data_IF_926997734569
#
_entry.id   IF_926997734569
#
_cell.length_a   1.000
_cell.length_b   1.000
_cell.length_c   1.000
_cell.angle_alpha   90.00
_cell.angle_beta   90.00
_cell.angle_gamma   90.00
#
_symmetry.space_group_name_H-M   'P 1'
#
loop_
_entity.id
_entity.type
_entity.pdbx_description
1 polymer ?
#
# COMPACT_ATOMS: atom_id res chain seq x y z
N UNK A 1 -31.66 -81.68 60.80
CA UNK A 1 -31.47 -80.97 59.51
C UNK A 1 -31.66 -79.47 60.32
N UNK A 2 -30.52 -79.00 59.82
CA UNK A 2 -29.90 -77.77 60.41
C UNK A 2 -29.54 -76.64 59.23
N UNK A 3 -30.56 -75.78 58.75
CA UNK A 3 -30.75 -74.69 57.22
C UNK A 3 -29.18 -73.64 57.93
N UNK A 4 -28.13 -73.23 57.02
CA UNK A 4 -27.26 -72.32 57.09
C UNK A 4 -27.55 -71.59 56.23
N UNK A 5 -28.12 -70.10 57.22
CA UNK A 5 -27.94 -68.56 56.41
C UNK A 5 -27.25 -68.36 55.54
N UNK A 6 -26.48 -68.14 54.74
CA UNK A 6 -25.73 -66.88 54.05
C UNK A 6 -25.75 -65.54 53.95
N UNK A 7 -25.65 -64.71 54.92
CA UNK A 7 -25.41 -63.43 54.92
C UNK A 7 -24.64 -63.51 53.71
N UNK A 8 -25.04 -62.38 51.95
CA UNK A 8 -24.04 -61.25 51.70
C UNK A 8 -24.63 -60.02 51.96
N UNK A 9 -23.03 -59.18 52.20
CA UNK A 9 -22.90 -58.11 52.21
C UNK A 9 -22.33 -56.82 50.91
N UNK A 10 -23.40 -56.56 50.87
CA UNK A 10 -22.91 -55.68 49.62
C UNK A 10 -21.59 -55.06 49.28
N UNK A 11 -20.29 -55.16 49.08
CA UNK A 11 -19.71 -54.13 48.96
C UNK A 11 -19.85 -53.18 47.74
N UNK A 12 -20.34 -51.69 48.52
CA UNK A 12 -20.28 -50.61 47.45
C UNK A 12 -19.06 -50.33 47.51
N UNK A 13 -18.27 -50.52 45.93
CA UNK A 13 -17.53 -49.80 45.22
C UNK A 13 -17.76 -48.33 44.95
N UNK A 14 -17.17 -47.29 45.72
CA UNK A 14 -16.92 -45.92 45.63
C UNK A 14 -15.68 -45.94 44.69
N UNK A 15 -16.67 -45.57 43.19
CA UNK A 15 -15.61 -45.07 41.88
C UNK A 15 -15.43 -43.39 42.18
N UNK A 16 -14.19 -42.94 42.70
CA UNK A 16 -14.25 -41.41 43.07
C UNK A 16 -13.23 -41.46 41.00
N UNK A 17 -14.60 -40.73 40.28
CA UNK A 17 -14.07 -40.23 38.99
C UNK A 17 -13.34 -39.26 39.21
N UNK A 18 -12.35 -39.25 39.40
CA UNK A 18 -10.81 -38.20 38.97
C UNK A 18 -11.25 -37.32 37.09
N UNK A 19 -11.91 -36.47 37.30
CA UNK A 19 -12.61 -35.53 36.03
C UNK A 19 -11.18 -34.83 36.55
N UNK A 20 -10.61 -35.34 35.13
CA UNK A 20 -9.81 -34.78 34.68
C UNK A 20 -10.31 -33.37 34.18
N UNK A 21 -9.97 -31.94 34.41
CA UNK A 21 -10.76 -30.88 33.93
C UNK A 21 -9.58 -30.67 32.89
N UNK A 22 -10.01 -30.73 31.80
CA UNK A 22 -9.31 -30.14 30.53
C UNK A 22 -9.48 -28.92 30.45
N UNK A 23 -8.09 -28.39 30.30
CA UNK A 23 -7.50 -26.79 31.07
C UNK A 23 -8.57 -26.35 29.67
N UNK A 24 -9.31 -25.30 30.58
CA UNK A 24 -10.47 -24.52 29.88
C UNK A 24 -9.27 -23.22 28.39
N UNK A 25 -10.00 -23.74 27.25
CA UNK A 25 -9.20 -23.39 26.29
C UNK A 25 -8.80 -21.34 26.61
N UNK A 26 -8.00 -20.74 26.44
CA UNK A 26 -8.22 -19.44 27.11
C UNK A 26 -9.35 -18.80 26.12
N UNK A 27 -10.25 -18.25 27.02
CA UNK A 27 -10.84 -17.12 26.42
C UNK A 27 -10.23 -16.25 25.07
N UNK A 28 -10.94 -16.27 23.92
CA UNK A 28 -10.11 -15.14 23.02
C UNK A 28 -10.55 -13.86 23.78
N UNK A 29 -9.03 -13.38 23.42
CA UNK A 29 -8.62 -11.66 23.72
C UNK A 29 -9.78 -10.71 23.53
N UNK A 30 -10.38 -10.23 24.21
CA UNK A 30 -11.29 -8.93 23.19
C UNK A 30 -10.35 -7.88 22.92
N UNK A 31 -10.22 -7.65 22.24
CA UNK A 31 -9.38 -6.85 21.11
C UNK A 31 -9.79 -5.28 21.42
N UNK A 32 -11.02 -4.93 21.75
CA UNK A 32 -11.24 -3.39 22.01
C UNK A 32 -11.39 -2.79 23.09
N UNK A 33 -11.31 -3.93 24.66
CA UNK A 33 -10.56 -3.40 25.86
C UNK A 33 -9.20 -3.77 26.35
N UNK A 34 -8.52 -4.70 25.07
CA UNK A 34 -7.29 -5.35 25.55
C UNK A 34 -6.04 -4.55 25.75
N UNK A 35 -5.35 -4.42 26.62
CA UNK A 35 -3.89 -3.69 26.67
C UNK A 35 -3.07 -4.09 25.59
N UNK A 36 -2.12 -3.48 25.25
CA UNK A 36 -1.25 -4.14 24.61
C UNK A 36 -0.26 -4.85 24.71
N UNK A 37 -0.17 -5.14 25.80
CA UNK A 37 0.96 -6.94 26.41
C UNK A 37 -0.41 -7.71 26.17
N UNK A 38 -1.08 -7.61 26.65
CA UNK A 38 -2.55 -8.70 26.21
C UNK A 38 -2.61 -9.17 24.86
N UNK A 39 -2.69 -8.42 24.03
CA UNK A 39 -2.64 -8.23 22.55
C UNK A 39 -1.21 -8.89 22.14
N UNK A 40 -0.20 -8.26 22.38
CA UNK A 40 0.70 -9.09 22.08
C UNK A 40 1.20 -10.69 22.57
N UNK A 41 0.66 -10.76 23.63
CA UNK A 41 0.64 -12.08 24.33
C UNK A 41 -0.15 -13.25 22.80
N UNK A 42 -1.32 -12.88 23.01
CA UNK A 42 -2.11 -13.27 22.08
C UNK A 42 -1.81 -13.66 20.72
N UNK A 43 -1.12 -12.37 19.93
CA UNK A 43 -0.47 -12.94 19.08
C UNK A 43 0.77 -13.79 18.60
N UNK A 44 1.30 -14.13 19.43
CA UNK A 44 2.17 -15.54 19.96
C UNK A 44 2.30 -16.70 19.17
N UNK A 45 2.62 -17.41 18.67
CA UNK A 45 2.49 -18.35 18.21
C UNK A 45 1.60 -18.24 16.44
N UNK A 46 0.89 -17.18 16.55
CA UNK A 46 0.17 -16.95 15.47
C UNK A 46 1.15 -16.90 13.58
N UNK A 47 0.47 -17.44 12.79
CA UNK A 47 0.56 -16.88 11.62
C UNK A 47 -0.40 -16.06 10.68
N UNK A 48 0.25 -15.14 10.48
CA UNK A 48 -0.29 -13.64 9.95
C UNK A 48 -0.18 -13.93 8.39
N UNK A 49 -1.44 -14.49 7.64
CA UNK A 49 -1.15 -14.26 5.93
C UNK A 49 -1.28 -13.00 5.51
N UNK A 50 -0.62 -11.73 5.14
CA UNK A 50 -0.25 -11.11 4.82
C UNK A 50 -0.55 -11.25 2.81
N UNK A 51 -1.99 -10.49 2.24
CA UNK A 51 -1.91 -10.25 1.28
C UNK A 51 -1.59 -8.89 0.71
N UNK A 52 -0.50 -8.75 -0.21
CA UNK A 52 -0.08 -7.63 -0.60
C UNK A 52 0.68 -7.93 -2.24
N UNK A 53 0.83 -6.71 -2.73
CA UNK A 53 1.75 -6.52 -4.25
C UNK A 53 3.38 -6.80 -4.00
N UNK A 54 3.77 -8.06 -5.15
CA UNK A 54 4.93 -8.60 -5.36
C UNK A 54 5.82 -8.17 -6.74
N UNK A 55 5.54 -7.18 -7.05
CA UNK A 55 5.69 -6.95 -8.78
C UNK A 55 7.13 -6.11 -8.63
N UNK A 56 7.93 -5.67 -7.07
CA UNK A 56 9.05 -5.77 -6.95
C UNK A 56 10.05 -6.53 -6.29
N UNK A 57 11.07 -6.46 -6.66
CA UNK A 57 11.80 -7.97 -5.99
C UNK A 57 12.40 -7.25 -4.01
N UNK A 58 12.79 -5.74 -4.61
CA UNK A 58 13.30 -5.02 -3.60
C UNK A 58 12.61 -5.07 -2.28
N UNK A 59 10.91 -4.52 -2.39
CA UNK A 59 10.39 -4.78 -1.88
C UNK A 59 9.90 -6.13 -0.94
N UNK A 60 10.10 -7.01 -2.24
CA UNK A 60 10.07 -8.51 -1.60
C UNK A 60 10.92 -9.19 -0.56
N UNK A 61 12.12 -8.38 -0.72
CA UNK A 61 13.69 -8.71 -0.46
C UNK A 61 13.07 -8.23 1.30
N UNK A 62 12.78 -6.94 1.12
CA UNK A 62 12.50 -6.04 2.45
C UNK A 62 11.75 -6.96 3.58
N UNK A 63 10.47 -7.03 2.65
CA UNK A 63 9.44 -8.28 3.47
C UNK A 63 10.09 -9.28 3.81
N UNK A 64 10.76 -10.46 2.88
CA UNK A 64 11.04 -12.02 3.19
C UNK A 64 12.14 -11.86 4.29
N UNK A 65 13.14 -11.00 3.95
CA UNK A 65 14.50 -11.27 3.96
C UNK A 65 14.78 -10.23 5.41
N UNK A 66 13.78 -9.52 5.57
CA UNK A 66 14.08 -8.42 6.81
C UNK A 66 12.87 -8.79 7.95
N UNK A 67 11.57 -8.08 7.59
CA UNK A 67 10.39 -8.06 8.19
C UNK A 67 9.98 -9.76 8.97
N UNK A 68 9.97 -10.53 7.92
CA UNK A 68 9.42 -11.85 8.30
C UNK A 68 10.39 -12.27 9.52
N UNK A 69 11.73 -12.53 9.30
CA UNK A 69 12.17 -12.64 10.05
C UNK A 69 12.60 -12.18 11.24
N UNK A 70 12.77 -10.78 11.87
CA UNK A 70 12.12 -10.09 12.61
C UNK A 70 10.93 -10.27 13.52
N UNK A 71 10.23 -10.26 13.00
CA UNK A 71 8.60 -10.72 13.80
C UNK A 71 8.91 -11.78 14.44
N UNK A 72 9.01 -13.14 13.78
CA UNK A 72 9.46 -14.47 14.50
C UNK A 72 10.32 -14.44 15.66
N UNK A 73 11.58 -13.96 15.61
CA UNK A 73 12.59 -13.60 16.41
C UNK A 73 12.09 -12.63 17.67
N UNK A 74 11.26 -11.73 17.13
CA UNK A 74 11.04 -10.75 18.32
C UNK A 74 9.29 -10.74 19.21
N UNK A 75 8.63 -11.64 18.31
CA UNK A 75 7.26 -11.32 18.79
C UNK A 75 6.75 -13.18 18.75
N UNK A 76 7.47 -13.97 17.76
CA UNK A 76 6.59 -14.90 17.61
C UNK A 76 5.47 -15.28 16.56
N UNK A 77 5.85 -14.58 15.52
CA UNK A 77 4.67 -14.17 14.47
C UNK A 77 5.32 -14.42 13.37
N UNK A 78 4.74 -15.47 12.64
CA UNK A 78 5.09 -15.94 11.81
C UNK A 78 4.37 -14.98 10.32
N UNK A 79 4.98 -14.65 9.30
CA UNK A 79 4.22 -13.61 8.22
C UNK A 79 4.57 -14.58 7.29
N UNK A 80 3.52 -15.23 6.64
CA UNK A 80 3.02 -15.88 5.54
C UNK A 80 3.17 -14.85 4.05
N UNK A 81 3.78 -14.49 3.40
CA UNK A 81 3.44 -13.74 2.38
C UNK A 81 2.60 -13.98 1.07
N UNK A 82 1.33 -13.60 0.67
CA UNK A 82 0.68 -14.30 -0.84
C UNK A 82 0.70 -12.99 -2.06
N UNK A 83 0.27 -13.07 -3.02
CA UNK A 83 0.66 -11.92 -3.97
C UNK A 83 -0.61 -11.79 -4.19
N UNK A 84 -1.11 -10.56 -3.73
CA UNK A 84 -2.59 -9.99 -4.33
C UNK A 84 -3.09 -8.63 -3.79
N UNK A 85 -3.51 -7.96 -4.85
CA UNK A 85 -3.63 -6.38 -4.51
C UNK A 85 -5.17 -5.91 -4.84
N UNK A 86 -5.37 -4.76 -4.91
CA UNK A 86 -6.69 -3.98 -4.81
C UNK A 86 -8.05 -4.85 -5.18
N UNK A 87 -8.79 -4.91 -6.28
CA UNK A 87 -9.90 -5.59 -6.53
C UNK A 87 -10.35 -7.11 -6.44
N UNK A 88 -8.92 -7.59 -6.48
CA UNK A 88 -8.86 -9.20 -6.27
C UNK A 88 -8.61 -9.60 -4.70
N UNK A 89 -8.30 -8.32 -3.57
CA UNK A 89 -8.10 -8.52 -2.61
C UNK A 89 -9.95 -8.66 -2.29
N UNK A 90 -10.76 -7.08 -2.17
CA UNK A 90 -12.59 -6.88 -2.32
C UNK A 90 -12.85 -8.14 -2.92
N UNK A 91 -12.73 -9.02 -4.13
CA UNK A 91 -13.69 -9.75 -4.57
C UNK A 91 -13.26 -11.19 -3.69
N UNK A 92 -12.14 -11.57 -3.09
CA UNK A 92 -11.86 -12.65 -2.00
C UNK A 92 -12.51 -12.41 -1.30
N UNK A 93 -12.86 -11.09 -0.73
CA UNK A 93 -13.52 -10.90 0.88
C UNK A 93 -14.73 -11.12 0.57
N UNK A 94 -15.55 -10.77 -0.49
CA UNK A 94 -16.84 -10.73 -1.00
C UNK A 94 -17.24 -11.71 -1.34
N UNK A 95 -16.31 -12.97 -1.88
CA UNK A 95 -16.92 -13.78 -2.34
C UNK A 95 -17.03 -15.11 -1.22
N UNK A 96 -15.78 -14.70 -0.11
CA UNK A 96 -15.83 -15.34 1.36
C UNK A 96 -16.89 -15.11 2.27
N UNK A 97 -17.95 -13.77 2.05
CA UNK A 97 -18.88 -13.32 2.60
C UNK A 97 -20.07 -14.16 1.98
N UNK A 98 -20.14 -13.88 0.89
CA UNK A 98 -21.47 -14.57 0.05
C UNK A 98 -21.36 -16.27 0.62
N UNK A 99 -19.56 -17.35 0.58
CA UNK A 99 -19.95 -18.88 0.99
C UNK A 99 -20.41 -18.18 2.30
N UNK A 100 -20.47 -17.79 3.20
CA UNK A 100 -20.86 -17.78 4.65
C UNK A 100 -19.26 -18.03 5.09
N UNK A 101 -17.95 -18.30 4.76
CA UNK A 101 -16.96 -18.23 5.54
C UNK A 101 -16.98 -18.13 6.83
N UNK A 102 -16.35 -18.55 8.06
CA UNK A 102 -16.20 -17.61 9.07
C UNK A 102 -15.09 -17.21 9.11
N UNK A 103 -13.76 -17.51 9.05
CA UNK A 103 -12.67 -17.04 8.59
C UNK A 103 -12.53 -16.36 7.17
N UNK A 104 -11.48 -15.22 7.36
CA UNK A 104 -10.70 -15.00 6.22
C UNK A 104 -9.25 -15.73 5.72
N UNK A 105 -9.25 -15.46 4.25
CA UNK A 105 -7.98 -16.40 3.88
C UNK A 105 -6.42 -15.22 4.14
N UNK A 106 -6.97 -13.97 4.44
CA UNK A 106 -6.06 -13.52 4.51
C UNK A 106 -6.45 -12.97 6.13
N UNK A 107 -4.86 -12.45 6.49
CA UNK A 107 -5.39 -11.58 8.36
C UNK A 107 -4.59 -10.06 8.17
N UNK A 108 -4.07 -10.35 6.60
CA UNK A 108 -3.63 -8.71 7.25
C UNK A 108 -3.37 -8.23 5.32
N UNK A 109 -3.48 -7.37 5.15
CA UNK A 109 -3.62 -6.90 3.38
C UNK A 109 -2.88 -5.48 3.27
N UNK A 110 -2.25 -5.53 2.49
CA UNK A 110 -1.28 -3.81 1.90
C UNK A 110 -2.74 -3.13 1.11
N UNK A 111 -3.23 -2.07 1.46
CA UNK A 111 -4.40 -1.65 0.98
C UNK A 111 -3.93 -0.34 0.06
N UNK A 112 -5.03 0.33 -1.03
CA UNK A 112 -4.81 1.54 -1.04
C UNK A 112 -6.18 2.20 -0.97
N UNK A 113 -6.69 3.12 -1.29
CA UNK A 113 -7.75 4.25 -1.26
C UNK A 113 -8.87 3.55 -1.73
N UNK A 114 -9.14 3.04 -2.93
CA UNK A 114 -9.99 2.65 -3.75
C UNK A 114 -10.32 1.31 -3.23
N UNK A 115 -9.07 0.33 -3.22
CA UNK A 115 -9.48 -0.77 -2.34
C UNK A 115 -10.46 -0.72 -0.53
N UNK A 116 -9.91 0.26 0.06
CA UNK A 116 -10.27 0.72 1.31
C UNK A 116 -11.49 1.21 1.74
N UNK A 117 -11.70 2.47 0.22
CA UNK A 117 -13.46 2.64 0.26
C UNK A 117 -13.86 1.86 -0.03
N UNK A 118 -13.50 0.91 -0.79
CA UNK A 118 -14.66 -0.39 -1.09
C UNK A 118 -15.11 -1.45 0.03
N UNK A 119 -14.28 -1.92 0.93
CA UNK A 119 -14.44 -2.58 2.11
C UNK A 119 -14.75 -2.03 3.33
N UNK A 120 -14.68 -0.74 3.40
CA UNK A 120 -15.43 0.16 4.14
C UNK A 120 -17.27 0.43 3.85
N UNK A 121 -17.42 0.57 2.77
CA UNK A 121 -18.91 0.37 2.38
C UNK A 121 -19.87 -1.42 2.65
N UNK A 122 -18.83 -2.23 2.49
CA UNK A 122 -19.09 -3.19 2.95
C UNK A 122 -18.73 -4.01 4.61
N UNK A 123 -18.23 -3.39 5.14
CA UNK A 123 -17.92 -3.46 6.16
C UNK A 123 -16.82 -4.36 6.45
N UNK A 124 -16.13 -4.75 5.91
CA UNK A 124 -15.28 -5.80 6.05
C UNK A 124 -13.53 -5.92 6.43
N UNK A 125 -13.71 -4.74 7.14
CA UNK A 125 -12.54 -4.10 7.86
C UNK A 125 -12.80 -4.19 9.40
N UNK A 126 -11.99 -4.88 10.16
CA UNK A 126 -11.75 -4.55 11.98
C UNK A 126 -11.11 -3.51 11.69
N UNK A 127 -11.66 -2.44 12.72
CA UNK A 127 -11.21 -1.73 13.35
C UNK A 127 -12.10 -1.06 14.27
N UNK A 128 -11.84 0.58 14.82
CA UNK A 128 -10.60 1.34 14.32
C UNK A 128 -9.52 0.67 15.57
N UNK A 129 -8.43 0.34 15.16
CA UNK A 129 -7.72 -0.49 15.89
C UNK A 129 -5.70 0.36 15.98
N UNK A 130 -5.45 1.20 15.54
CA UNK A 130 -4.53 1.43 14.60
C UNK A 130 -4.41 2.56 16.25
N UNK A 131 -4.92 3.50 17.20
CA UNK A 131 -4.70 3.79 18.21
C UNK A 131 -4.53 2.86 19.37
N UNK A 132 -4.56 1.51 19.30
CA UNK A 132 -3.91 0.68 20.21
C UNK A 132 -2.19 0.60 20.08
N UNK A 133 -1.94 0.68 18.84
CA UNK A 133 -0.70 0.54 18.43
C UNK A 133 0.84 1.48 19.44
N UNK A 134 1.50 0.80 19.79
CA UNK A 134 2.75 1.88 21.04
C UNK A 134 3.70 2.64 20.04
N UNK A 135 3.54 2.48 18.84
CA UNK A 135 4.46 3.13 17.76
C UNK A 135 3.27 3.68 16.88
N UNK A 136 2.27 4.24 17.15
CA UNK A 136 1.66 4.94 16.41
C UNK A 136 1.47 6.27 16.71
N UNK A 137 1.90 6.70 18.18
CA UNK A 137 2.23 7.98 19.01
C UNK A 137 3.18 8.67 18.13
N UNK A 138 3.59 7.98 17.10
CA UNK A 138 5.02 8.43 16.47
C UNK A 138 4.49 8.91 14.89
N UNK A 139 3.68 8.80 14.94
CA UNK A 139 2.88 9.08 13.15
C UNK A 139 3.00 10.02 13.40
N UNK A 140 2.66 11.14 12.07
CA UNK A 140 2.67 12.69 11.76
C UNK A 140 1.08 12.31 11.51
N UNK A 141 0.00 12.19 12.36
CA UNK A 141 -1.65 11.93 11.92
C UNK A 141 -1.98 13.43 11.45
N UNK A 142 -1.51 14.36 12.02
CA UNK A 142 -1.36 15.93 11.60
C UNK A 142 -1.49 15.76 9.68
N UNK A 143 -0.50 15.45 9.43
CA UNK A 143 0.02 15.39 7.75
C UNK A 143 -1.78 14.82 6.76
N UNK A 144 -1.84 15.64 5.97
CA UNK A 144 -3.27 15.17 5.60
C UNK A 144 -3.08 14.05 4.87
N UNK A 145 -1.85 13.87 4.14
CA UNK A 145 -1.82 12.60 2.88
C UNK A 145 -1.35 11.31 3.96
N UNK A 146 -1.43 11.90 5.45
CA UNK A 146 -1.52 10.24 5.86
C UNK A 146 -3.07 9.91 7.25
N UNK A 147 -3.49 11.09 7.49
CA UNK A 147 -4.79 10.81 7.76
C UNK A 147 -5.85 10.78 6.99
N UNK A 148 -5.63 11.10 5.43
CA UNK A 148 -6.64 10.73 4.88
C UNK A 148 -6.57 10.11 3.92
N UNK A 149 -7.15 8.79 3.04
CA UNK A 149 -6.90 8.06 1.98
C UNK A 149 -7.78 8.17 0.71
N UNK A 150 -7.17 8.68 -0.37
CA UNK A 150 -8.91 8.86 -1.36
C UNK A 150 -9.74 9.37 -0.97
N UNK A 151 -9.61 10.82 -0.40
CA UNK A 151 -10.68 11.82 0.32
C UNK A 151 -11.18 10.91 1.36
N UNK A 152 -11.24 9.79 2.14
CA UNK A 152 -11.60 9.28 2.92
C UNK A 152 -10.75 9.20 4.23
N UNK A 153 -11.32 9.81 4.96
CA UNK A 153 -10.71 9.97 6.74
C UNK A 153 -10.00 8.52 7.41
N UNK A 154 -8.62 8.18 7.38
CA UNK A 154 -8.68 6.72 7.86
C UNK A 154 -8.90 6.16 8.98
N UNK A 155 -9.30 6.85 9.76
CA UNK A 155 -10.27 6.45 11.51
C UNK A 155 -9.77 5.53 11.78
N UNK A 156 -8.36 5.30 11.84
CA UNK A 156 -7.56 3.88 12.78
C UNK A 156 -8.56 2.39 12.30
N UNK A 157 -8.99 2.20 11.09
CA UNK A 157 -9.50 1.18 10.09
C UNK A 157 -8.25 0.61 9.11
N UNK A 158 -7.35 1.73 9.28
CA UNK A 158 -5.79 0.70 8.56
C UNK A 158 -4.71 2.09 9.03
N UNK A 159 -3.76 0.96 9.03
CA UNK A 159 -2.37 1.75 9.65
C UNK A 159 -1.61 2.01 8.48
N UNK A 160 -1.14 3.92 8.50
CA UNK A 160 -0.35 4.32 7.61
C UNK A 160 1.24 3.41 7.65
N UNK A 161 1.74 3.01 6.48
CA UNK A 161 3.29 2.93 6.90
C UNK A 161 4.18 3.04 6.15
N UNK A 162 4.03 3.92 4.93
CA UNK A 162 4.45 4.57 3.96
C UNK A 162 4.14 5.73 3.69
N UNK A 163 4.71 6.75 2.90
CA UNK A 163 4.05 8.20 2.31
C UNK A 163 4.90 8.42 1.19
N UNK A 164 4.44 8.48 0.18
CA UNK A 164 5.61 8.76 -0.88
C UNK A 164 4.57 9.61 -2.21
N UNK A 165 5.40 10.34 -3.19
CA UNK A 165 4.66 11.16 -4.38
C UNK A 165 5.26 10.85 -5.39
N UNK A 166 4.62 10.48 -6.48
CA UNK A 166 4.20 10.13 -7.86
C UNK A 166 5.60 11.09 -8.13
N UNK A 167 6.42 10.50 -9.10
CA UNK A 167 7.76 10.91 -9.76
C UNK A 167 7.62 10.44 -11.13
N UNK A 168 7.84 11.36 -12.10
CA UNK A 168 8.61 10.81 -13.10
C UNK A 168 10.12 10.82 -12.95
N UNK A 169 10.26 9.29 -13.60
CA UNK A 169 12.00 9.12 -14.17
C UNK A 169 12.36 9.30 -15.72
N UNK A 170 13.45 9.73 -15.61
CA UNK A 170 13.85 9.98 -16.96
C UNK A 170 15.77 10.08 -17.08
N UNK A 171 16.45 9.41 -18.21
CA UNK A 171 17.60 9.78 -18.59
C UNK A 171 18.42 10.97 -18.90
N UNK A 172 18.57 11.23 -18.41
CA UNK A 172 19.76 12.87 -18.61
C UNK A 172 20.58 12.86 -19.54
N UNK A 173 20.99 12.27 -20.25
CA UNK A 173 21.67 12.38 -21.75
C UNK A 173 20.67 11.86 -22.95
N UNK A 174 19.69 10.93 -22.72
CA UNK A 174 18.39 10.84 -23.67
C UNK A 174 17.48 12.15 -23.40
N UNK A 175 17.22 12.70 -22.37
CA UNK A 175 16.42 14.14 -22.54
C UNK A 175 17.35 15.05 -21.09
N UNK A 176 17.80 15.56 -21.82
CA UNK A 176 18.97 16.84 -20.98
C UNK A 176 17.60 18.06 -20.53
N UNK A 177 16.62 18.06 -21.26
CA UNK A 177 15.29 19.10 -20.94
C UNK A 177 14.34 18.16 -20.60
N UNK A 178 13.57 17.53 -19.45
CA UNK A 178 12.62 17.13 -19.53
C UNK A 178 11.25 17.72 -19.14
N UNK A 179 10.49 17.44 -19.77
CA UNK A 179 9.05 18.27 -19.95
C UNK A 179 8.67 18.15 -18.54
N UNK A 180 8.71 19.38 -17.89
CA UNK A 180 7.93 20.28 -16.57
C UNK A 180 6.32 20.20 -16.48
N UNK A 181 6.00 20.81 -17.71
CA UNK A 181 4.01 21.05 -18.08
C UNK A 181 3.45 20.09 -18.64
N UNK A 182 2.44 20.28 -18.76
CA UNK A 182 1.47 19.23 -19.79
C UNK A 182 1.62 19.55 -21.27
N UNK A 183 1.73 20.71 -21.39
CA UNK A 183 2.21 21.89 -23.10
C UNK A 183 3.42 20.72 -23.03
N UNK A 184 4.62 21.02 -22.66
CA UNK A 184 5.88 20.52 -23.17
C UNK A 184 6.15 19.08 -22.95
N UNK A 185 5.10 17.84 -22.18
CA UNK A 185 4.88 16.88 -22.21
C UNK A 185 4.31 16.78 -24.29
N UNK A 186 3.76 17.58 -24.72
CA UNK A 186 3.29 17.01 -25.90
C UNK A 186 4.08 17.42 -26.89
N UNK A 187 4.61 18.47 -26.64
CA UNK A 187 5.78 19.27 -27.43
C UNK A 187 6.51 17.74 -27.39
N UNK A 188 7.37 17.28 -26.33
CA UNK A 188 7.99 16.73 -26.27
C UNK A 188 7.90 15.25 -26.78
N UNK A 189 6.81 14.47 -26.64
CA UNK A 189 6.12 13.49 -27.11
C UNK A 189 6.23 13.46 -28.58
N UNK A 190 5.74 14.64 -29.38
CA UNK A 190 5.08 14.93 -30.95
C UNK A 190 6.73 14.96 -31.77
N UNK A 191 7.68 15.81 -30.90
CA UNK A 191 9.10 15.44 -31.46
C UNK A 191 10.14 14.65 -31.45
N UNK A 192 9.43 13.59 -30.43
CA UNK A 192 10.22 12.00 -29.97
C UNK A 192 9.27 11.27 -30.05
N UNK A 193 8.55 10.92 -31.03
CA UNK A 193 7.40 9.55 -31.31
C UNK A 193 7.96 7.90 -30.78
N UNK A 194 7.07 7.67 -30.26
CA UNK A 194 7.75 5.66 -29.83
C UNK A 194 8.30 5.85 -28.41
N UNK A 195 8.78 7.30 -27.75
CA UNK A 195 9.89 7.72 -26.33
C UNK A 195 9.40 7.50 -25.37
N UNK A 196 7.78 7.60 -25.41
CA UNK A 196 7.02 8.05 -24.34
C UNK A 196 6.06 6.69 -23.91
N UNK A 197 5.81 6.34 -22.65
CA UNK A 197 4.41 5.78 -22.64
C UNK A 197 4.44 5.88 -20.86
N UNK A 198 3.36 5.32 -20.29
CA UNK A 198 2.79 4.73 -18.93
C UNK A 198 1.95 3.74 -19.36
N UNK A 199 1.84 3.13 -17.82
CA UNK A 199 1.29 1.64 -17.44
C UNK A 199 -0.17 1.91 -17.70
N UNK A 200 -0.87 0.57 -17.77
CA UNK A 200 -1.92 0.78 -17.95
C UNK A 200 -2.76 0.69 -15.87
N UNK A 201 -2.41 0.37 -14.82
CA UNK A 201 -1.99 -0.37 -13.78
C UNK A 201 -2.30 1.56 -12.86
N UNK A 202 -2.37 1.00 -11.43
CA UNK A 202 -2.00 1.69 -10.22
C UNK A 202 -1.78 3.20 -10.86
N UNK A 203 -0.01 3.13 -11.07
CA UNK A 203 0.71 4.19 -11.30
C UNK A 203 0.35 5.07 -12.43
N UNK A 204 0.34 4.36 -13.55
CA UNK A 204 -0.14 5.18 -14.39
C UNK A 204 -1.69 6.10 -14.45
N UNK A 205 -2.75 5.05 -13.76
CA UNK A 205 -3.79 6.54 -12.99
C UNK A 205 -3.66 7.34 -12.70
N UNK A 206 -2.45 7.17 -11.43
CA UNK A 206 -1.89 8.12 -10.28
C UNK A 206 -1.86 9.21 -11.68
N UNK A 207 -0.73 8.83 -12.50
CA UNK A 207 -0.44 10.10 -13.17
C UNK A 207 -1.80 10.61 -14.39
N UNK A 208 -2.51 10.11 -14.60
CA UNK A 208 -3.36 10.75 -15.23
C UNK A 208 -4.26 11.37 -14.53
N UNK A 209 -4.51 11.14 -13.35
CA UNK A 209 -5.05 11.78 -12.07
C UNK A 209 -4.59 13.01 -11.99
N UNK A 210 -2.79 13.07 -11.92
CA UNK A 210 -2.25 14.27 -11.73
C UNK A 210 -2.28 15.19 -13.16
N UNK A 211 -2.89 15.07 -14.17
CA UNK A 211 -3.43 15.46 -15.56
C UNK A 211 -4.57 15.88 -15.17
N UNK A 212 -5.38 15.26 -15.10
CA UNK A 212 -6.92 15.40 -14.57
C UNK A 212 -7.22 16.96 -14.01
N UNK A 213 -5.91 16.53 -12.46
CA UNK A 213 -6.02 17.13 -11.60
C UNK A 213 -5.65 18.69 -12.14
N UNK A 214 -4.02 19.09 -13.61
CA UNK A 214 -3.91 20.11 -13.99
C UNK A 214 -5.11 20.29 -14.78
N UNK A 215 -5.74 19.98 -15.55
CA UNK A 215 -6.56 20.23 -16.54
C UNK A 215 -8.12 21.00 -16.19
N UNK A 216 -8.40 20.47 -14.73
CA UNK A 216 -9.34 21.28 -13.85
C UNK A 216 -8.96 22.91 -12.93
N UNK A 217 -7.17 23.08 -13.37
CA UNK A 217 -6.62 24.36 -12.94
C UNK A 217 -6.69 24.14 -11.56
N UNK A 218 -6.27 22.88 -10.81
CA UNK A 218 -5.76 22.69 -9.87
C UNK A 218 -6.74 21.64 -8.59
N UNK A 219 -6.13 21.51 -7.66
CA UNK A 219 -6.93 20.21 -6.75
C UNK A 219 -8.21 20.23 -6.05
N UNK A 220 -8.21 21.69 -6.14
CA UNK A 220 -9.76 22.13 -5.22
C UNK A 220 -10.67 22.33 -6.15
N UNK A 221 -10.58 22.17 -7.46
CA UNK A 221 -11.84 22.00 -8.61
C UNK A 221 -12.15 20.44 -8.24
N UNK A 222 -11.34 19.44 -7.61
CA UNK A 222 -12.06 18.07 -7.48
C UNK A 222 -11.82 17.56 -6.23
N UNK A 223 -11.99 18.90 -5.23
CA UNK A 223 -11.70 18.31 -3.95
C UNK A 223 -13.01 17.67 -2.98
N UNK A 224 -13.21 17.15 -2.37
CA UNK A 224 -14.36 16.35 -1.70
C UNK A 224 -14.88 14.80 -2.57
N UNK A 225 -15.91 15.06 -2.18
CA UNK A 225 -16.87 14.02 -2.94
C UNK A 225 -16.94 13.71 -4.35
N UNK A 226 -17.01 12.97 -4.69
CA UNK A 226 -16.88 12.63 -6.86
C UNK A 226 -18.00 13.65 -6.90
N UNK A 227 -18.06 14.09 -8.00
CA UNK A 227 -18.36 14.85 -8.69
C UNK A 227 -18.87 14.65 -10.02
N UNK A 228 -19.94 14.24 -10.53
CA UNK A 228 -20.15 13.30 -11.88
C UNK A 228 -20.21 14.50 -13.12
N UNK A 229 -20.70 15.27 -12.87
CA UNK A 229 -20.43 16.53 -14.16
C UNK A 229 -18.99 17.22 -14.29
N UNK A 230 -18.34 17.58 -13.17
CA UNK A 230 -17.06 18.01 -13.13
C UNK A 230 -16.24 17.02 -13.45
N UNK A 231 -16.40 15.52 -13.54
CA UNK A 231 -15.66 14.60 -13.65
C UNK A 231 -16.01 14.67 -15.53
N UNK A 232 -17.11 14.57 -16.03
CA UNK A 232 -17.50 14.51 -17.24
C UNK A 232 -16.97 15.56 -17.64
N UNK A 233 -16.90 16.71 -17.28
CA UNK A 233 -15.97 17.74 -18.09
C UNK A 233 -15.05 17.64 -17.75
N UNK A 234 -13.70 17.24 -17.27
CA UNK A 234 -12.27 17.32 -17.41
C UNK A 234 -11.45 16.03 -17.71
N UNK A 235 -12.56 14.56 -17.35
CA UNK A 235 -12.47 13.82 -18.24
C UNK A 235 -12.34 13.71 -19.79
N UNK A 236 -13.80 14.30 -19.84
CA UNK A 236 -13.36 14.40 -21.79
C UNK A 236 -12.17 14.96 -21.98
N UNK A 237 -11.91 16.28 -21.36
CA UNK A 237 -10.36 17.12 -21.99
C UNK A 237 -9.20 15.82 -21.68
N UNK A 238 -9.11 15.68 -20.68
CA UNK A 238 -8.53 14.00 -20.51
C UNK A 238 -7.59 13.47 -21.65
N UNK A 239 -9.18 12.71 -21.78
CA UNK A 239 -9.04 11.93 -23.32
C UNK A 239 -8.84 12.11 -24.81
N UNK A 240 -9.62 13.82 -24.63
CA UNK A 240 -9.00 14.50 -25.65
C UNK A 240 -7.35 14.78 -25.96
N UNK A 241 -6.91 15.01 -24.64
CA UNK A 241 -5.52 15.19 -24.71
C UNK A 241 -4.66 13.91 -25.06
N UNK A 242 -5.14 12.72 -24.27
CA UNK A 242 -4.36 11.45 -24.74
C UNK A 242 -4.40 11.28 -26.07
N UNK A 243 -5.39 11.16 -26.31
CA UNK A 243 -6.05 10.42 -28.24
C UNK A 243 -5.34 11.42 -29.21
N UNK A 244 -5.12 12.49 -28.66
CA UNK A 244 -4.29 13.43 -29.58
C UNK A 244 -2.58 13.22 -29.48
N UNK A 245 -2.23 13.17 -28.32
CA UNK A 245 -1.18 12.40 -28.38
C UNK A 245 -0.57 10.91 -28.26
N UNK A 246 -1.82 10.26 -28.65
CA UNK A 246 -1.77 8.47 -28.73
C UNK A 246 -0.72 7.74 -29.79
N UNK A 247 -0.72 8.51 -30.85
CA UNK A 247 -0.52 8.32 -32.30
C UNK A 247 1.29 8.47 -31.73
N UNK A 248 1.82 9.03 -31.04
CA UNK A 248 2.98 9.16 -31.17
C UNK A 248 3.86 8.54 -29.61
N UNK A 249 2.73 7.87 -28.80
CA UNK A 249 3.24 7.05 -27.72
C UNK A 249 4.18 5.92 -28.62
N UNK A 250 5.01 4.88 -27.82
CA UNK A 250 5.11 3.54 -27.97
C UNK A 250 4.36 3.03 -28.02
N UNK A 251 4.75 2.20 -29.48
CA UNK A 251 3.73 1.67 -30.33
C UNK A 251 2.56 2.00 -31.33
N UNK A 252 2.68 3.29 -31.30
CA UNK A 252 1.51 3.97 -31.64
C UNK A 252 0.12 4.41 -30.36
N UNK A 253 0.69 3.93 -29.06
CA UNK A 253 -0.53 3.82 -27.97
C UNK A 253 -1.62 2.75 -28.43
N UNK A 254 -1.47 1.53 -28.95
CA UNK A 254 -1.83 0.54 -29.44
C UNK A 254 -1.97 -0.43 -28.51
N UNK A 255 -0.54 -0.37 -27.58
CA UNK A 255 -0.59 -1.12 -26.73
C UNK A 255 0.28 -0.42 -25.23
N UNK A 256 -0.05 -0.96 -23.63
CA UNK A 256 0.91 -0.30 -23.01
C UNK A 256 1.20 -1.36 -21.52
N UNK A 257 2.19 -0.90 -20.95
CA UNK A 257 2.86 -1.82 -20.24
C UNK A 257 1.70 -2.10 -19.18
N UNK A 258 1.77 -3.60 -18.52
CA UNK A 258 0.46 -3.88 -17.64
C UNK A 258 0.78 -3.58 -16.57
N UNK A 259 2.03 -2.94 -15.63
CA UNK A 259 2.55 -2.90 -14.25
C UNK A 259 3.67 -1.49 -14.33
N UNK A 260 4.02 -1.29 -13.65
CA UNK A 260 5.22 -0.39 -13.63
C UNK A 260 6.62 -1.03 -13.61
N UNK A 261 6.69 -2.13 -13.03
CA UNK A 261 7.96 -3.25 -13.47
C UNK A 261 8.56 -3.74 -14.51
N UNK A 262 7.37 -3.52 -15.60
CA UNK A 262 7.67 -4.20 -17.08
C UNK A 262 8.31 -2.42 -17.76
N UNK A 263 7.57 -1.43 -17.34
CA UNK A 263 7.27 0.13 -17.96
C UNK A 263 8.76 0.23 -16.99
N UNK A 264 9.70 -0.21 -16.35
CA UNK A 264 10.83 0.19 -14.97
C UNK A 264 12.04 -0.74 -16.20
N UNK A 265 11.82 -2.00 -16.81
CA UNK A 265 11.90 -2.71 -17.69
C UNK A 265 12.72 -1.62 -19.18
N UNK A 266 11.56 -1.28 -19.54
CA UNK A 266 11.78 -0.74 -20.95
C UNK A 266 12.67 0.44 -20.88
N UNK A 267 12.24 1.06 -20.04
CA UNK A 267 13.07 2.55 -19.36
C UNK A 267 14.68 2.01 -19.46
N UNK A 268 15.07 0.88 -18.39
CA UNK A 268 16.47 0.53 -18.14
C UNK A 268 17.12 0.17 -19.42
N UNK A 269 16.55 -0.81 -20.63
CA UNK A 269 16.88 -1.13 -21.93
C UNK A 269 16.86 -0.14 -22.81
N UNK A 270 16.62 1.31 -22.90
CA UNK A 270 16.38 2.28 -23.29
C UNK A 270 15.30 2.11 -24.75
N UNK A 271 14.14 1.51 -24.45
CA UNK A 271 13.26 1.21 -25.29
C UNK A 271 11.99 2.55 -25.06
N UNK A 272 12.16 2.93 -24.15
CA UNK A 272 11.57 4.66 -24.16
C UNK A 272 12.38 5.32 -22.62
N UNK A 273 12.35 6.68 -23.02
CA UNK A 273 12.97 7.87 -22.60
C UNK A 273 12.56 7.98 -20.50
N UNK A 274 11.42 7.54 -20.70
CA UNK A 274 10.53 7.84 -19.34
C UNK A 274 10.17 6.65 -18.72
N UNK A 275 10.47 6.60 -17.54
CA UNK A 275 9.59 5.75 -16.54
C UNK A 275 8.77 6.39 -14.96
N UNK A 276 8.06 6.47 -14.76
CA UNK A 276 7.05 6.85 -13.55
C UNK A 276 7.59 5.66 -11.86
N UNK A 277 7.34 6.47 -11.15
CA UNK A 277 6.97 5.69 -9.58
C UNK A 277 5.75 6.44 -8.86
N UNK A 278 5.02 5.61 -7.80
CA UNK A 278 4.50 6.30 -6.91
C UNK A 278 5.69 6.84 -5.60
N UNK A 279 6.73 6.09 -5.58
CA UNK A 279 7.73 6.34 -4.41
C UNK A 279 8.65 7.45 -5.29
N UNK A 280 8.47 8.51 -4.65
CA UNK A 280 9.43 9.70 -5.17
C UNK A 280 10.80 9.51 -4.93
N UNK A 281 10.95 8.86 -4.29
CA UNK A 281 12.93 7.81 -3.91
C UNK A 281 13.48 6.81 -4.96
N UNK A 282 12.20 6.37 -5.61
CA UNK A 282 13.05 4.73 -5.86
C UNK A 282 13.79 4.95 -7.24
N UNK A 283 14.45 5.90 -7.94
CA UNK A 283 15.05 6.11 -8.87
C UNK A 283 16.74 5.81 -8.19
N UNK A 284 16.94 6.51 -6.67
CA UNK A 284 17.79 6.21 -5.88
C UNK A 284 18.36 4.94 -6.00
N UNK A 285 17.00 4.17 -5.13
CA UNK A 285 17.27 2.71 -5.18
C UNK A 285 17.64 1.76 -6.40
N UNK A 286 17.02 2.32 -7.43
CA UNK A 286 16.85 1.56 -8.58
C UNK A 286 18.27 2.03 -9.49
N UNK A 287 18.67 2.75 -8.99
CA UNK A 287 20.18 3.24 -9.79
C UNK A 287 21.47 2.61 -8.95
N UNK A 288 21.10 2.77 -6.98
CA UNK A 288 21.72 1.75 -6.37
C UNK A 288 22.56 -0.03 -6.96
N UNK A 289 21.20 -0.36 -7.48
CA UNK A 289 21.03 -1.51 -7.57
C UNK A 289 21.68 -1.77 -9.23
N UNK A 290 22.01 -0.96 -9.95
CA UNK A 290 22.34 -0.24 -11.24
C UNK A 290 21.28 -1.68 -12.15
N UNK A 291 19.79 -1.16 -11.49
CA UNK A 291 18.83 -1.38 -12.66
C UNK A 291 18.58 -0.53 -13.81
N UNK A 292 18.67 1.13 -12.76
CA UNK A 292 18.83 2.28 -14.05
C UNK A 292 20.01 2.65 -14.56
N UNK A 293 20.49 3.26 -15.30
CA UNK A 293 21.46 3.73 -16.04
C UNK A 293 22.25 5.09 -14.80
N UNK A 294 23.11 6.03 -13.97
CA UNK A 294 23.52 6.36 -13.49
C UNK A 294 23.22 7.71 -13.61
N UNK A 295 22.94 8.17 -14.80
CA UNK A 295 22.34 9.22 -15.65
C UNK A 295 20.67 9.18 -15.12
N UNK A 296 20.13 8.59 -14.68
CA UNK A 296 18.08 8.20 -14.67
C UNK A 296 18.49 9.64 -13.10
N UNK A 297 17.60 10.07 -13.49
CA UNK A 297 16.95 11.23 -12.42
C UNK A 297 15.47 11.27 -12.17
N UNK A 298 14.77 12.00 -11.73
CA UNK A 298 13.27 11.86 -11.15
C UNK A 298 12.68 13.41 -10.91
N UNK A 299 11.68 13.92 -11.02
CA UNK A 299 11.08 14.99 -11.13
C UNK A 299 9.44 15.34 -10.69
N UNK A 300 9.25 16.06 -10.65
CA UNK A 300 7.48 16.02 -10.35
C UNK A 300 6.75 17.01 -11.07
N UNK A 301 5.45 17.06 -12.00
CA UNK A 301 5.23 18.43 -12.86
C UNK A 301 5.15 19.72 -11.86
N UNK A 302 4.83 20.92 -13.40
CA UNK A 302 5.33 21.86 -12.39
C UNK A 302 4.01 22.26 -11.28
N UNK A 303 2.76 21.93 -12.02
CA UNK A 303 1.42 21.36 -11.44
C UNK A 303 1.52 20.56 -10.09
N UNK A 304 2.15 19.42 -10.01
CA UNK A 304 2.17 18.92 -9.02
C UNK A 304 1.97 17.51 -9.19
N UNK A 305 2.20 16.62 -8.65
CA UNK A 305 1.56 15.38 -8.83
C UNK A 305 0.87 14.41 -7.44
N UNK A 306 0.27 13.54 -7.63
CA UNK A 306 -0.34 13.02 -6.29
C UNK A 306 0.79 12.44 -5.10
N UNK A 307 0.76 12.72 -3.91
CA UNK A 307 0.75 12.42 -2.66
C UNK A 307 0.23 11.23 -2.34
N UNK A 308 0.83 10.25 -1.88
CA UNK A 308 -0.52 9.40 -0.51
C UNK A 308 0.68 8.52 0.14
N UNK A 309 -0.20 7.50 0.87
CA UNK A 309 0.10 6.91 1.96
C UNK A 309 0.54 5.16 1.76
N UNK A 310 0.95 4.15 2.13
CA UNK A 310 0.41 2.90 2.01
C UNK A 310 -0.03 2.47 3.04
N UNK A 311 -0.86 1.55 3.31
CA UNK A 311 -1.83 1.34 4.24
C UNK A 311 -2.07 -0.46 4.67
N UNK A 312 -2.17 -0.49 5.44
CA UNK A 312 -2.15 -1.74 6.08
C UNK A 312 -3.71 -1.83 6.72
N UNK A 313 -4.34 -3.01 6.10
CA UNK A 313 -5.86 -3.32 6.55
C UNK A 313 -6.16 -4.48 7.12
N UNK A 314 -6.85 -4.66 8.27
CA UNK A 314 -6.86 -6.24 8.49
C UNK A 314 -8.56 -6.64 8.17
N UNK A 315 -8.80 -7.58 7.62
CA UNK A 315 -10.18 -8.09 7.37
C UNK A 315 -11.13 -8.43 8.81
N UNK A 316 -12.39 -8.07 9.00
CA UNK A 316 -12.84 -8.57 9.88
C UNK A 316 -12.93 -9.65 10.68
N UNK A 317 -13.00 -10.74 9.08
CA UNK A 317 -13.27 -11.64 9.86
C UNK A 317 -12.09 -12.61 9.96
N UNK A 318 -10.83 -12.01 9.93
CA UNK A 318 -9.14 -12.75 10.12
C UNK A 318 -9.46 -13.23 11.84
N UNK A 319 -9.14 -14.86 11.48
CA UNK A 319 -8.70 -15.00 12.91
C UNK A 319 -7.57 -14.67 13.41
N UNK A 320 -6.65 -14.23 13.08
CA UNK A 320 -5.30 -13.78 13.89
C UNK A 320 -5.12 -12.19 13.75
N UNK A 321 -6.36 -11.44 13.89
CA UNK A 321 -6.20 -9.70 14.00
C UNK A 321 -4.81 -9.62 15.30
N UNK A 322 -4.74 -10.13 16.31
CA UNK A 322 -3.71 -9.77 17.44
C UNK A 322 -2.30 -10.07 16.17
N UNK A 323 -2.48 -10.91 16.01
CA UNK A 323 -1.31 -11.41 14.92
C UNK A 323 -1.06 -10.15 14.26
N UNK A 324 -1.97 -9.89 13.33
CA UNK A 324 -1.80 -8.48 12.21
C UNK A 324 -1.51 -7.41 12.79
N UNK A 325 -2.49 -6.88 14.03
CA UNK A 325 -1.79 -5.63 14.75
C UNK A 325 -0.50 -5.74 15.16
N UNK A 326 0.47 -6.53 16.06
CA UNK A 326 1.86 -6.62 16.17
C UNK A 326 2.45 -6.08 14.71
N UNK A 327 2.21 -6.87 13.70
CA UNK A 327 2.90 -7.13 12.33
C UNK A 327 2.69 -5.83 11.66
N UNK A 328 1.46 -4.99 11.81
CA UNK A 328 1.16 -3.38 11.74
C UNK A 328 2.40 -2.63 12.80
N UNK A 329 2.40 -3.12 13.99
CA UNK A 329 3.23 -2.03 15.20
C UNK A 329 4.67 -2.25 14.96
N UNK A 330 5.11 -3.40 14.02
CA UNK A 330 6.65 -3.19 14.04
C UNK A 330 6.54 -2.66 12.57
N UNK A 331 5.92 -2.87 11.63
CA UNK A 331 6.42 -2.35 10.15
C UNK A 331 6.50 -0.54 10.41
N UNK A 332 5.52 -0.17 11.60
CA UNK A 332 5.90 1.58 12.20
C UNK A 332 6.51 1.51 13.20
N UNK A 333 8.01 0.92 13.43
CA UNK A 333 8.94 1.03 14.15
C UNK A 333 9.67 1.86 13.96
N UNK A 334 10.05 2.08 14.69
CA UNK A 334 11.51 3.33 13.76
C UNK A 334 12.64 2.71 13.51
N UNK A 335 12.92 1.53 13.41
CA UNK A 335 14.01 0.67 12.99
C UNK A 335 13.06 0.09 11.53
N UNK A 336 12.37 -0.46 11.52
CA UNK A 336 11.86 -0.70 10.47
C UNK A 336 11.78 0.21 9.45
N UNK A 337 10.92 1.10 9.79
CA UNK A 337 10.81 2.79 9.29
C UNK A 337 12.23 3.04 8.58
N UNK A 338 13.35 3.45 9.37
CA UNK A 338 15.01 3.35 9.25
C UNK A 338 15.31 2.73 7.92
N UNK A 339 15.15 1.52 8.22
CA UNK A 339 15.62 0.42 7.21
C UNK A 339 14.89 0.57 5.81
N UNK A 340 13.36 0.68 5.77
CA UNK A 340 12.86 0.85 4.73
C UNK A 340 13.58 1.83 3.97
N UNK A 341 13.72 3.32 4.50
CA UNK A 341 14.09 4.59 4.14
C UNK A 341 15.18 4.60 3.64
N UNK A 342 16.44 3.82 3.88
CA UNK A 342 17.29 3.44 3.16
C UNK A 342 17.26 3.01 2.21
N UNK A 343 17.97 4.19 0.77
CA UNK A 343 17.79 3.89 -0.34
C UNK A 343 18.43 2.29 -1.08
N UNK A 344 19.39 2.27 -0.27
CA UNK A 344 20.17 0.71 -0.45
C UNK A 344 19.04 -0.60 -0.29
N UNK A 345 17.98 0.00 0.24
CA UNK A 345 17.20 -1.59 1.33
C UNK A 345 15.99 -1.31 0.27
N UNK A 346 15.02 -0.02 0.04
CA UNK A 346 13.91 0.31 -0.94
C UNK A 346 13.87 1.63 -1.29
N UNK A 347 13.73 2.30 -0.37
CA UNK A 347 14.06 3.95 -0.62
C UNK A 347 12.76 4.90 -0.08
N UNK A 348 12.03 3.98 0.55
CA UNK A 348 10.38 4.11 0.53
C UNK A 348 10.21 5.62 1.95
N UNK A 349 9.31 6.85 1.73
CA UNK A 349 9.15 7.48 3.06
C UNK A 349 8.39 6.85 4.34
N UNK A 350 8.97 7.38 5.05
CA UNK A 350 8.28 7.00 6.37
C UNK A 350 7.00 8.21 6.55
N UNK A 351 6.18 7.52 7.11
CA UNK A 351 4.94 7.81 8.20
C UNK A 351 5.65 8.49 9.39
N UNK A 352 6.54 8.12 9.75
CA UNK A 352 7.11 9.09 11.32
C UNK A 352 7.29 10.38 11.00
N UNK A 353 6.74 11.25 12.43
CA UNK A 353 7.03 12.62 12.52
C UNK A 353 8.40 12.29 13.69
N UNK A 354 9.81 12.38 12.63
CA UNK A 354 11.02 12.60 13.62
C UNK A 354 11.00 13.46 14.36
N UNK A 355 10.95 14.11 14.67
CA UNK A 355 10.56 15.14 15.97
C UNK A 355 10.15 14.26 17.36
N UNK A 356 9.26 13.63 17.17
CA UNK A 356 8.67 13.06 18.04
C UNK A 356 9.35 11.54 18.38
N UNK A 357 10.13 10.95 17.94
CA UNK A 357 11.38 10.26 17.77
C UNK A 357 12.47 10.05 19.26
N UNK A 358 12.64 9.03 19.83
CA UNK A 358 13.41 9.09 20.87
C UNK A 358 14.72 9.87 20.29
N UNK A 359 15.52 10.47 21.07
CA UNK A 359 16.92 11.20 20.29
C UNK A 359 17.78 10.42 19.89
N UNK A 360 17.53 9.40 19.97
CA UNK A 360 18.96 8.38 19.39
C UNK A 360 18.50 7.90 17.82
N UNK A 361 16.86 7.62 17.48
CA UNK A 361 16.38 7.32 16.45
C UNK A 361 16.35 8.49 15.10
N UNK A 362 16.25 9.98 15.98
CA UNK A 362 16.13 11.00 15.09
C UNK A 362 17.57 11.48 14.33
N UNK A 363 18.94 11.25 15.42
CA UNK A 363 20.32 11.06 14.86
C UNK A 363 19.74 9.87 13.54
N UNK A 364 19.73 8.70 13.85
CA UNK A 364 20.10 7.67 12.93
C UNK A 364 19.17 8.08 11.60
N UNK A 365 17.85 8.66 11.60
CA UNK A 365 17.13 9.26 10.48
C UNK A 365 17.88 10.48 9.64
N UNK A 366 18.63 11.31 10.62
CA UNK A 366 19.10 12.48 9.98
C UNK A 366 20.92 11.86 9.49
N UNK A 367 21.09 10.81 9.63
CA UNK A 367 22.69 10.35 9.51
C UNK A 367 22.50 8.99 7.72
N UNK A 368 21.17 9.22 7.67
CA UNK A 368 21.01 8.44 6.43
C UNK A 368 21.42 9.34 5.14
N UNK A 369 22.14 8.62 4.20
CA UNK A 369 22.56 9.02 3.23
C UNK A 369 21.50 9.90 2.68
N UNK A 370 21.64 11.32 1.79
CA UNK A 370 20.68 12.54 1.33
C UNK A 370 20.78 11.70 -0.37
N UNK A 371 19.43 11.63 -0.72
CA UNK A 371 18.79 11.44 -2.36
C UNK A 371 19.55 12.02 -3.31
N UNK A 372 20.13 10.99 -4.39
CA UNK A 372 21.07 11.75 -4.92
C UNK A 372 20.64 12.01 -6.37
N UNK A 373 19.68 10.92 -6.92
CA UNK A 373 19.07 11.05 -8.10
C UNK A 373 17.63 11.33 -8.07
N UNK A 374 17.27 11.48 -6.97
CA UNK A 374 15.99 11.85 -6.76
C UNK A 374 15.68 13.40 -5.79
N UNK A 375 15.13 14.19 -6.57
CA UNK A 375 14.70 15.98 -5.65
C UNK A 375 14.79 15.37 -3.93
N UNK A 376 15.58 16.62 -3.12
CA UNK A 376 14.91 16.19 -2.15
C UNK A 376 13.83 16.33 -1.66
N UNK A 377 13.44 15.87 -0.85
CA UNK A 377 11.48 15.58 -0.69
C UNK A 377 11.44 17.44 0.01
N UNK A 378 11.63 17.97 0.76
CA UNK A 378 11.39 19.21 0.80
C UNK A 378 11.39 19.92 -0.28
N UNK A 379 11.73 19.68 -1.44
CA UNK A 379 11.61 20.45 -2.85
C UNK A 379 10.71 20.32 -3.56
N UNK A 380 9.92 19.27 -3.33
CA UNK A 380 8.83 18.69 -4.06
C UNK A 380 7.59 18.45 -3.60
N UNK A 381 7.36 18.53 -2.21
CA UNK A 381 6.27 18.94 -1.15
C UNK A 381 5.40 19.82 -1.55
N UNK A 382 6.02 20.94 -1.89
CA UNK A 382 5.20 22.43 -1.82
C UNK A 382 4.15 22.00 -3.41
N UNK A 383 4.69 20.93 -4.44
CA UNK A 383 4.16 20.53 -5.79
C UNK A 383 3.20 19.06 -4.99
N UNK A 384 3.05 18.74 -3.85
CA UNK A 384 2.18 17.18 -3.87
C UNK A 384 0.92 17.84 -3.66
N UNK A 385 0.02 17.00 -4.02
CA UNK A 385 -1.69 17.03 -4.76
C UNK A 385 -2.22 15.78 -3.94
N UNK A 386 -3.37 16.22 -3.65
CA UNK A 386 -4.38 14.98 -2.58
C UNK A 386 -4.51 14.42 -3.56
N UNK A 387 -4.40 13.12 -3.18
CA UNK A 387 -5.49 11.95 -3.65
C UNK A 387 -6.82 12.38 -4.24
N UNK A 388 -7.82 11.81 -5.18
CA UNK A 388 -9.31 12.34 -5.26
C UNK A 388 -9.92 10.94 -5.19
N UNK A 389 -11.05 11.37 -4.48
CA UNK A 389 -12.15 10.41 -4.46
C UNK A 389 -11.93 9.52 -4.75
N UNK A 390 -12.34 7.77 -4.28
CA UNK A 390 -11.99 6.97 -4.70
C UNK A 390 -12.59 6.25 -6.39
N UNK A 391 -14.18 7.16 -6.44
CA UNK A 391 -14.72 7.07 -7.46
C UNK A 391 -14.28 7.39 -8.62
N UNK A 392 -13.18 8.20 -8.78
CA UNK A 392 -12.62 9.05 -9.66
C UNK A 392 -11.45 7.81 -10.49
N UNK A 393 -10.78 7.43 -9.45
CA UNK A 393 -9.81 6.31 -9.69
C UNK A 393 -10.68 5.07 -10.57
N UNK A 394 -11.94 4.33 -9.93
CA UNK A 394 -12.57 3.62 -10.68
C UNK A 394 -12.92 3.81 -11.92
N UNK A 395 -13.47 5.04 -12.41
CA UNK A 395 -14.02 5.67 -13.21
C UNK A 395 -13.09 6.21 -14.27
N UNK A 396 -11.69 6.51 -14.45
CA UNK A 396 -10.73 6.35 -14.88
C UNK A 396 -10.41 5.19 -15.46
N UNK A 397 -9.94 4.08 -14.93
CA UNK A 397 -9.50 2.97 -15.23
C UNK A 397 -10.68 2.29 -16.59
N UNK A 398 -11.99 2.16 -16.06
CA UNK A 398 -12.84 2.09 -17.14
C UNK A 398 -13.38 3.00 -18.51
N UNK A 399 -13.23 3.94 -18.09
CA UNK A 399 -12.84 5.39 -18.99
C UNK A 399 -11.61 5.09 -19.82
N UNK A 400 -10.12 4.85 -19.65
CA UNK A 400 -9.36 4.48 -20.22
C UNK A 400 -9.37 3.51 -21.01
N UNK A 401 -10.22 2.47 -20.25
CA UNK A 401 -10.32 1.40 -21.29
C UNK A 401 -11.05 1.36 -22.51
N UNK A 402 -12.07 2.24 -22.26
CA UNK A 402 -13.35 2.72 -23.24
C UNK A 402 -12.57 3.84 -24.05
N UNK A 403 -12.30 4.44 -24.11
CA UNK A 403 -12.12 5.76 -24.58
C UNK A 403 -10.35 5.86 -25.26
N UNK A 404 -9.70 5.21 -24.85
CA UNK A 404 -8.03 4.97 -25.12
C UNK A 404 -7.60 3.76 -25.72
N UNK A 405 -8.07 2.71 -24.62
CA UNK A 405 -7.97 1.44 -25.37
C UNK A 405 -8.78 0.73 -26.68
N UNK A 406 -9.57 0.85 -26.52
CA UNK A 406 -10.95 0.22 -27.42
C UNK A 406 -11.48 0.69 -28.39
N UNK A 407 -10.98 2.82 -28.51
CA UNK A 407 -10.92 3.09 -29.51
C UNK A 407 -9.94 3.06 -30.11
N UNK A 408 -10.20 2.58 -31.22
CA UNK A 408 -9.80 1.95 -32.69
C UNK A 408 -9.94 3.16 -33.72
N UNK A 409 -9.28 3.72 -33.85
CA UNK A 409 -9.03 4.96 -35.03
C UNK A 409 -9.93 4.72 -36.61
#
# INVERSE_FOLDING_TARGET
MKFFALLFAPLCLLLVSCGRSTPDKPQPVNLATASWEQIAAEARGQTVTLAMWQGDPLINDYMKNYVAPALKQQHDVTLNIVGNQGNDIVSTLMTEAEAGKEESSYDLMWINGETFYQLRQVQALHGPFVAKLPNAAMIDFGNRFINTDFQQPVDGYECPWGNVQLAIIYDTVRVPNPPRTRQQLEDYVKAHPGTFTFDNSFTGMTFLKSLLIDIAGGEQQLAGPFDSAKYATYSAQLWEYINRLKPYFWKEGKTYPTAVAPLHQMFANGEVNFTMSNNDGEVDNKVLQGIFPGTARAYVLQRGTIQNSHYMGIPKRSPHKAGAMVVCNFLISPEAQLRKLDPTVWGDGTVLDINRLPAQWQQKFRNLPGRKYAPPRETIQAQALMELAPEYMIRLFDDFRKYVIQKQS
#
